data_IF_120184835361
#
_entry.id   IF_120184835361
#
_cell.length_a   1.000
_cell.length_b   1.000
_cell.length_c   1.000
_cell.angle_alpha   90.00
_cell.angle_beta   90.00
_cell.angle_gamma   90.00
#
_symmetry.space_group_name_H-M   'P 1'
#
loop_
_entity.id
_entity.type
_entity.pdbx_description
1 polymer ?
#
# COMPACT_ATOMS: atom_id res chain seq x y z
N UNK A 1 18.48 8.11 20.05
CA UNK A 1 18.86 8.52 18.99
C UNK A 1 18.27 6.53 18.25
N UNK A 2 17.41 5.58 19.37
CA UNK A 2 16.94 4.46 18.80
C UNK A 2 15.49 4.30 18.11
N UNK A 3 14.98 5.55 18.47
CA UNK A 3 13.81 5.84 17.67
C UNK A 3 13.39 5.88 16.25
N UNK A 4 15.05 6.78 15.51
CA UNK A 4 15.03 6.89 14.48
C UNK A 4 15.53 6.11 13.52
N UNK A 5 16.15 4.65 14.19
CA UNK A 5 16.44 3.38 13.19
C UNK A 5 15.33 2.68 12.91
N UNK A 6 14.40 2.55 14.22
CA UNK A 6 12.90 1.77 14.14
C UNK A 6 12.29 2.82 13.11
N UNK A 7 11.98 3.75 12.83
CA UNK A 7 10.66 4.32 11.58
C UNK A 7 10.98 4.05 10.42
N UNK A 8 12.75 3.75 9.74
CA UNK A 8 12.80 3.35 8.63
C UNK A 8 13.45 2.57 7.83
N UNK A 9 13.36 0.94 8.91
CA UNK A 9 13.42 -0.60 8.64
C UNK A 9 12.19 -1.11 8.44
N UNK A 10 10.89 -1.14 8.90
CA UNK A 10 10.56 -2.47 8.78
C UNK A 10 9.14 -2.72 7.70
N UNK A 11 8.69 -1.92 6.88
CA UNK A 11 7.79 -2.05 5.80
C UNK A 11 8.57 -2.74 4.34
N UNK A 12 9.96 -2.49 3.98
CA UNK A 12 10.37 -2.94 2.74
C UNK A 12 11.31 -4.43 3.15
N UNK A 13 11.64 -4.55 4.39
CA UNK A 13 12.20 -5.97 4.86
C UNK A 13 11.20 -7.07 4.77
N UNK A 14 9.97 -6.72 5.03
CA UNK A 14 9.02 -7.13 5.67
C UNK A 14 8.03 -7.83 3.86
N UNK A 15 8.10 -9.60 3.30
CA UNK A 15 7.35 -9.89 2.70
C UNK A 15 5.92 -9.34 2.06
N UNK A 16 5.58 -8.71 1.20
CA UNK A 16 4.24 -7.93 0.59
C UNK A 16 3.21 -9.07 1.79
N UNK A 17 3.14 -10.15 1.20
CA UNK A 17 2.31 -11.35 2.18
C UNK A 17 1.83 -11.12 2.97
N UNK A 18 2.91 -10.63 4.14
CA UNK A 18 2.52 -10.18 5.67
C UNK A 18 2.24 -9.21 5.83
N UNK A 19 2.05 -8.02 5.04
CA UNK A 19 1.71 -6.66 5.41
C UNK A 19 0.05 -7.18 6.00
N UNK A 20 -0.22 -6.32 7.01
CA UNK A 20 -1.55 -6.11 7.68
C UNK A 20 -1.94 -4.66 6.77
N UNK A 21 -2.87 -4.43 7.93
CA UNK A 21 -3.62 -2.98 7.38
C UNK A 21 -2.70 -1.67 7.23
N UNK A 22 -1.98 -2.09 8.66
CA UNK A 22 -1.28 -0.98 9.31
C UNK A 22 0.01 -0.70 8.08
N UNK A 23 0.39 -2.11 8.14
CA UNK A 23 1.61 -1.44 6.89
C UNK A 23 1.12 -0.98 5.45
N UNK A 24 0.17 -1.39 5.27
CA UNK A 24 -0.94 -0.58 3.73
C UNK A 24 -0.73 0.86 3.76
N UNK A 25 -1.42 1.20 5.31
CA UNK A 25 -1.75 2.73 5.60
C UNK A 25 -0.32 3.70 5.56
N UNK A 26 0.68 2.28 6.52
CA UNK A 26 1.85 3.25 6.86
C UNK A 26 2.69 3.63 5.05
N UNK A 27 2.49 2.78 4.29
CA UNK A 27 3.05 2.62 2.69
C UNK A 27 2.59 3.86 2.35
N UNK A 28 1.18 3.97 2.04
CA UNK A 28 0.56 4.95 1.46
C UNK A 28 0.46 6.45 2.17
N UNK A 29 0.66 6.36 3.37
CA UNK A 29 1.60 7.59 4.10
C UNK A 29 2.87 7.98 3.59
N UNK A 30 4.13 6.85 3.80
CA UNK A 30 5.27 7.43 2.89
C UNK A 30 5.13 7.83 1.58
N UNK A 31 4.22 7.39 0.72
CA UNK A 31 3.96 7.74 -0.81
C UNK A 31 3.10 9.50 -0.70
N UNK A 32 2.93 9.65 0.38
CA UNK A 32 2.58 11.14 0.62
C UNK A 32 0.98 11.00 0.36
N UNK A 33 0.12 10.21 0.84
CA UNK A 33 -1.20 9.74 0.50
C UNK A 33 -2.00 9.44 1.76
N UNK A 34 -1.54 10.44 2.91
CA UNK A 34 -2.52 9.70 4.33
C UNK A 34 -3.74 10.44 3.96
N UNK A 35 -4.02 11.19 3.40
CA UNK A 35 -5.07 11.74 2.91
C UNK A 35 -6.60 10.90 2.73
N UNK A 36 -5.72 9.68 2.16
CA UNK A 36 -6.72 9.08 1.14
C UNK A 36 -6.68 7.20 2.27
N UNK A 37 -6.28 7.37 3.51
CA UNK A 37 -6.14 5.66 4.16
C UNK A 37 -7.55 5.93 5.15
N UNK A 38 -8.05 7.28 5.43
CA UNK A 38 -9.41 6.96 6.32
C UNK A 38 -10.60 5.77 5.73
N UNK A 39 -10.86 4.63 6.66
CA UNK A 39 -11.54 4.14 6.38
C UNK A 39 -10.57 2.90 5.75
N UNK A 40 -9.29 2.35 5.26
CA UNK A 40 -8.79 1.56 5.21
C UNK A 40 -9.18 0.28 5.85
N UNK A 41 -8.68 0.50 7.14
CA UNK A 41 -9.04 -0.39 8.27
C UNK A 41 -10.32 -1.23 8.33
N UNK A 42 -11.82 -0.60 7.14
CA UNK A 42 -12.56 -1.79 7.49
C UNK A 42 -12.77 -1.94 5.97
N UNK A 43 -11.86 -1.74 4.77
CA UNK A 43 -11.87 -2.55 3.76
C UNK A 43 -11.30 -4.16 3.58
N UNK A 44 -10.76 -4.39 4.76
CA UNK A 44 -10.44 -5.69 4.52
C UNK A 44 -9.04 -5.63 3.44
N UNK A 45 -8.19 -4.87 3.34
CA UNK A 45 -6.98 -4.71 2.21
C UNK A 45 -6.02 -5.15 3.46
N UNK A 46 -5.22 -6.03 3.09
CA UNK A 46 -4.15 -6.72 3.58
C UNK A 46 -3.46 -7.46 2.41
N UNK A 47 -1.96 -7.93 3.01
CA UNK A 47 -1.02 -8.41 1.73
C UNK A 47 -1.35 -9.62 1.15
N UNK A 48 -1.61 -10.61 2.20
CA UNK A 48 -2.26 -11.65 1.04
C UNK A 48 -3.50 -11.58 0.58
N UNK A 49 -4.34 -10.74 0.56
CA UNK A 49 -5.60 -10.47 -0.57
C UNK A 49 -4.41 -9.69 -1.63
N UNK A 50 -3.86 -8.96 -1.37
CA UNK A 50 -3.13 -8.11 -2.48
C UNK A 50 -1.88 -9.39 -3.69
N UNK A 51 -1.73 -9.84 -2.60
CA UNK A 51 -0.55 -11.05 -3.37
C UNK A 51 -1.57 -12.28 -4.03
N UNK A 52 -2.69 -12.88 -3.01
CA UNK A 52 -2.61 -13.88 -3.79
C UNK A 52 -4.13 -14.21 -4.74
N UNK A 53 -4.86 -13.41 -4.32
CA UNK A 53 -6.39 -12.72 -5.39
C UNK A 53 -5.86 -12.66 -6.66
N UNK A 54 -5.69 -13.35 -7.76
CA UNK A 54 -5.28 -12.96 -8.95
C UNK A 54 -6.45 -12.26 -9.36
N UNK A 55 -7.61 -11.44 -9.32
CA UNK A 55 -7.59 -10.37 -9.56
C UNK A 55 -8.50 -9.47 -8.59
N UNK A 56 -7.05 -9.15 -7.52
CA UNK A 56 -6.30 -7.58 -6.93
C UNK A 56 -5.21 -6.97 -8.02
N UNK A 57 -6.04 -6.28 -8.23
CA UNK A 57 -4.95 -5.09 -9.28
C UNK A 57 -4.84 -3.63 -8.70
N UNK A 58 -4.74 -2.70 -9.93
CA UNK A 58 -4.41 -0.97 -9.26
C UNK A 58 -5.67 -0.80 -9.28
N UNK A 59 -7.04 -0.69 -10.08
CA UNK A 59 -8.32 -0.57 -10.21
C UNK A 59 -8.86 -0.70 -8.50
N UNK A 60 -8.58 -2.26 -8.41
CA UNK A 60 -9.07 -2.61 -7.12
C UNK A 60 -8.22 -1.93 -5.80
N UNK A 61 -7.22 -1.08 -5.94
CA UNK A 61 -6.71 -0.28 -5.46
C UNK A 61 -7.49 0.92 -4.98
N UNK A 62 -7.17 1.69 -6.26
CA UNK A 62 -7.79 3.16 -6.10
C UNK A 62 -9.48 2.97 -5.79
N UNK A 63 -10.12 2.12 -6.20
CA UNK A 63 -11.43 1.86 -5.42
C UNK A 63 -11.57 2.10 -3.97
N UNK A 64 -10.99 1.37 -3.30
CA UNK A 64 -10.68 0.79 -2.13
C UNK A 64 -10.48 2.05 -1.21
N UNK A 65 -9.40 2.62 -2.52
CA UNK A 65 -8.69 4.27 -1.42
C UNK A 65 -9.82 5.56 -1.76
N UNK A 66 -10.47 5.78 -2.74
CA UNK A 66 -11.24 6.75 -2.60
C UNK A 66 -10.50 8.06 -3.39
N UNK A 67 -9.58 7.87 -4.11
CA UNK A 67 -8.75 8.36 -4.81
C UNK A 67 -9.41 9.40 -5.89
N UNK A 68 -9.20 10.66 -5.66
CA UNK A 68 -9.98 11.42 -7.19
C UNK A 68 -8.75 11.21 -8.04
N UNK A 69 -9.55 11.45 -9.25
CA UNK A 69 -8.90 11.35 -10.13
C UNK A 69 -7.62 12.56 -10.90
N UNK A 70 -6.60 12.44 -10.24
CA UNK A 70 -5.53 12.91 -10.46
C UNK A 70 -4.48 12.12 -11.08
N UNK A 71 -4.03 12.60 -12.24
CA UNK A 71 -2.97 11.96 -12.89
C UNK A 71 -1.86 11.48 -11.89
N UNK A 72 -1.07 12.54 -11.76
CA UNK A 72 0.26 13.11 -11.16
C UNK A 72 0.02 11.61 -10.13
N UNK A 73 -0.96 11.82 -9.23
CA UNK A 73 -1.27 10.87 -8.02
C UNK A 73 -1.08 9.23 -8.62
N UNK A 74 -2.14 8.99 -9.31
CA UNK A 74 -2.17 7.68 -9.99
C UNK A 74 -1.39 7.34 -10.61
N UNK A 75 -0.71 7.61 -11.22
CA UNK A 75 0.93 7.61 -11.96
C UNK A 75 1.60 6.96 -10.41
N UNK A 76 1.72 7.96 -9.77
CA UNK A 76 2.84 7.58 -8.86
C UNK A 76 2.72 6.02 -7.95
N UNK A 77 1.30 6.23 -7.75
CA UNK A 77 0.61 4.84 -6.78
C UNK A 77 0.97 3.75 -7.95
N UNK A 78 0.74 3.68 -8.98
CA UNK A 78 0.34 2.40 -9.90
C UNK A 78 2.00 2.07 -10.07
N UNK A 79 2.77 2.99 -10.16
CA UNK A 79 4.07 2.73 -10.35
C UNK A 79 4.72 1.65 -9.17
N UNK A 80 4.57 2.65 -8.02
CA UNK A 80 4.97 1.88 -6.26
C UNK A 80 4.19 0.63 -5.99
N UNK A 81 2.77 0.52 -6.95
CA UNK A 81 2.20 -0.84 -6.23
C UNK A 81 3.27 -1.78 -7.29
N UNK A 82 2.94 -1.80 -8.76
CA UNK A 82 3.66 -2.53 -9.10
C UNK A 82 5.08 -2.82 -8.86
N UNK A 83 5.94 -1.89 -8.29
CA UNK A 83 7.28 -2.72 -7.58
C UNK A 83 7.29 -3.33 -6.56
N UNK A 84 5.99 -3.69 -5.48
CA UNK A 84 6.15 -4.15 -4.44
C UNK A 84 5.24 -5.51 -5.03
N UNK A 85 4.18 -5.49 -6.05
CA UNK A 85 3.37 -6.64 -6.45
C UNK A 85 4.17 -7.73 -7.18
N UNK A 86 4.76 -7.04 -8.35
CA UNK A 86 5.55 -8.05 -9.32
C UNK A 86 6.27 -9.24 -8.71
N UNK A 87 7.26 -8.53 -7.76
CA UNK A 87 8.34 -9.54 -7.04
C UNK A 87 7.37 -10.28 -6.17
N UNK A 88 6.53 -10.12 -5.49
CA UNK A 88 5.77 -11.25 -4.32
C UNK A 88 4.60 -12.16 -5.05
N UNK A 89 4.44 -11.97 -6.34
CA UNK A 89 3.81 -13.03 -7.05
C UNK A 89 4.84 -13.56 -8.28
#
# INVERSE_FOLDING_TARGET
MIEQIRAKSDLSELDLLYWTNDHIVKWLSDLGLSDFVHGIDASGLHGAYMVLDSTFDFNTLIKRLHIPLNVAVLCKLEENLQRILKPAR
#
